data_IF_006548977924
#
_entry.id   IF_006548977924
#
_cell.length_a   1.000
_cell.length_b   1.000
_cell.length_c   1.000
_cell.angle_alpha   90.00
_cell.angle_beta   90.00
_cell.angle_gamma   90.00
#
_symmetry.space_group_name_H-M   'P 1'
#
loop_
_entity.id
_entity.type
_entity.pdbx_description
1 polymer ?
#
# COMPACT_ATOMS: atom_id res chain seq x y z
N UNK A 1 -3.84 -8.63 -7.82
CA UNK A 1 -4.31 -7.20 -7.63
C UNK A 1 -3.48 -6.50 -8.44
N UNK A 2 -4.58 -5.89 -8.69
CA UNK A 2 -4.12 -4.51 -10.00
C UNK A 2 -3.02 -3.76 -8.63
N UNK A 3 -1.95 -3.17 -9.87
CA UNK A 3 -1.02 -2.71 -9.02
C UNK A 3 -1.29 -1.13 -8.96
N UNK A 4 -1.07 -0.22 -7.64
CA UNK A 4 -1.18 1.18 -7.24
C UNK A 4 -1.66 2.05 -8.36
N UNK A 5 -0.58 1.82 -9.75
CA UNK A 5 -0.23 2.82 -10.72
C UNK A 5 -1.53 2.67 -11.73
N UNK A 6 -1.58 1.06 -12.00
CA UNK A 6 -2.64 0.56 -12.54
C UNK A 6 -4.45 1.50 -11.89
N UNK A 7 -4.28 1.29 -10.89
CA UNK A 7 -5.31 2.24 -10.47
C UNK A 7 -5.79 3.11 -10.34
N UNK A 8 -4.49 4.24 -10.42
CA UNK A 8 -4.52 5.80 -10.62
C UNK A 8 -5.12 5.93 -11.93
N UNK A 9 -4.50 5.04 -12.90
CA UNK A 9 -4.30 5.29 -14.27
C UNK A 9 -6.16 5.13 -14.85
N UNK A 10 -6.61 4.25 -14.22
CA UNK A 10 -7.87 3.70 -14.31
C UNK A 10 -9.20 4.98 -13.57
N UNK A 11 -8.54 5.83 -12.93
CA UNK A 11 -9.25 6.54 -12.40
C UNK A 11 -9.17 7.93 -13.24
N UNK A 12 -8.12 8.26 -13.70
CA UNK A 12 -7.25 8.84 -14.47
C UNK A 12 -8.45 9.32 -16.17
N UNK A 13 -8.86 7.79 -16.49
CA UNK A 13 -9.42 7.21 -17.64
C UNK A 13 -10.99 7.77 -17.71
N UNK A 14 -11.41 7.11 -16.48
CA UNK A 14 -12.55 7.71 -16.14
C UNK A 14 -13.08 9.55 -15.91
N UNK A 15 -12.27 9.96 -15.48
CA UNK A 15 -12.15 11.20 -15.28
C UNK A 15 -12.06 11.94 -16.91
N UNK A 16 -11.23 11.36 -17.73
CA UNK A 16 -11.31 11.59 -19.13
C UNK A 16 -12.65 11.34 -19.83
N UNK A 17 -13.37 10.10 -19.51
CA UNK A 17 -14.66 9.60 -20.03
C UNK A 17 -15.80 10.66 -19.45
N UNK A 18 -15.53 10.41 -18.34
CA UNK A 18 -16.89 11.64 -17.81
C UNK A 18 -17.91 12.54 -18.06
N UNK A 19 -18.71 12.84 -18.68
CA UNK A 19 -19.35 13.99 -19.33
C UNK A 19 -20.02 14.54 -18.08
N UNK A 20 -20.57 14.26 -16.90
CA UNK A 20 -21.49 14.27 -16.24
C UNK A 20 -20.28 15.73 -14.98
N UNK A 21 -20.53 16.50 -14.45
CA UNK A 21 -19.88 17.73 -13.60
C UNK A 21 -19.83 16.98 -12.61
N UNK A 22 -20.68 15.73 -12.17
CA UNK A 22 -20.31 15.63 -10.24
C UNK A 22 -19.61 14.41 -10.52
N UNK A 23 -19.68 13.29 -11.42
CA UNK A 23 -19.10 12.18 -12.17
C UNK A 23 -17.67 12.63 -12.01
N UNK A 24 -16.99 13.64 -12.90
CA UNK A 24 -16.20 14.54 -12.87
C UNK A 24 -15.32 14.58 -11.59
N UNK A 25 -15.64 15.32 -11.03
CA UNK A 25 -15.61 15.83 -9.65
C UNK A 25 -14.82 14.74 -8.78
N UNK A 26 -16.05 13.65 -8.69
CA UNK A 26 -15.86 12.21 -8.21
C UNK A 26 -14.23 11.71 -8.57
N UNK A 27 -14.25 12.26 -9.80
CA UNK A 27 -13.12 11.17 -10.85
C UNK A 27 -11.46 12.00 -10.13
N UNK A 28 -12.17 13.51 -10.06
CA UNK A 28 -10.45 14.03 -9.84
C UNK A 28 -10.33 13.92 -8.20
N UNK A 29 -10.99 13.44 -7.36
CA UNK A 29 -10.99 13.48 -6.20
C UNK A 29 -10.53 11.97 -6.07
N UNK A 30 -10.83 11.01 -6.56
CA UNK A 30 -10.31 9.53 -6.46
C UNK A 30 -9.09 9.96 -7.55
N UNK A 31 -9.04 10.52 -7.70
CA UNK A 31 -7.33 10.56 -8.52
C UNK A 31 -5.97 11.14 -7.86
N UNK A 32 -7.02 11.94 -6.89
CA UNK A 32 -6.13 13.07 -5.30
C UNK A 32 -5.85 11.66 -5.04
N UNK A 33 -6.93 10.76 -4.21
CA UNK A 33 -6.74 10.36 -3.21
C UNK A 33 -5.46 8.77 -3.68
N UNK A 34 -5.85 8.68 -4.74
CA UNK A 34 -4.82 7.57 -5.41
C UNK A 34 -3.51 8.00 -5.57
N UNK A 35 -3.23 8.77 -6.35
CA UNK A 35 -2.05 9.84 -6.33
C UNK A 35 -1.20 10.10 -5.29
N UNK A 36 -1.61 10.18 -3.86
CA UNK A 36 -1.11 10.34 -2.51
C UNK A 36 -0.75 8.76 -2.43
N UNK A 37 -1.43 7.81 -2.37
CA UNK A 37 -1.10 6.44 -1.84
C UNK A 37 -0.30 6.14 -2.71
N UNK A 38 0.20 6.36 -4.24
CA UNK A 38 1.29 6.17 -4.90
C UNK A 38 2.29 6.97 -4.59
N UNK A 39 1.91 7.89 -3.82
CA UNK A 39 3.13 8.81 -3.75
C UNK A 39 3.83 8.34 -2.36
N UNK A 40 3.34 8.09 -1.55
CA UNK A 40 3.81 7.49 -0.69
C UNK A 40 4.31 6.10 -0.44
N UNK A 41 4.38 4.89 -1.47
CA UNK A 41 4.61 4.05 -1.84
C UNK A 41 6.06 3.93 -2.97
N UNK A 42 6.04 5.07 -3.43
CA UNK A 42 7.24 5.11 -4.16
C UNK A 42 7.86 5.53 -3.50
N UNK A 43 7.84 6.39 -2.21
CA UNK A 43 8.70 6.88 -1.14
C UNK A 43 9.24 5.83 -0.43
N UNK A 44 8.20 5.17 -0.35
CA UNK A 44 8.95 3.37 0.78
C UNK A 44 9.64 2.94 -0.27
N UNK A 45 9.07 2.42 -1.46
CA UNK A 45 10.20 2.10 -2.22
C UNK A 45 11.78 2.62 -2.74
N UNK A 46 11.92 3.96 -3.07
CA UNK A 46 12.98 4.98 -2.84
C UNK A 46 13.98 4.75 -1.21
N UNK A 47 13.46 4.41 -0.68
CA UNK A 47 13.62 4.28 0.98
C UNK A 47 14.21 2.54 1.16
N UNK A 48 13.44 1.84 0.55
CA UNK A 48 13.93 0.54 0.85
C UNK A 48 15.64 0.38 -0.58
N UNK A 49 15.37 1.23 -1.63
CA UNK A 49 16.52 1.00 -2.56
C UNK A 49 17.71 2.14 -2.20
N UNK A 50 17.94 2.38 -0.90
CA UNK A 50 19.42 3.32 -0.39
C UNK A 50 18.99 4.49 -0.52
N UNK A 51 17.70 5.33 -1.19
CA UNK A 51 17.46 6.73 -1.17
C UNK A 51 17.43 7.44 -0.07
N UNK A 52 18.37 8.43 0.47
CA UNK A 52 18.37 9.33 1.80
C UNK A 52 16.57 10.01 1.61
N UNK A 53 16.63 10.34 3.22
CA UNK A 53 15.04 11.63 3.24
C UNK A 53 15.77 13.05 2.68
N UNK A 54 17.38 13.30 2.63
CA UNK A 54 17.83 14.58 2.58
C UNK A 54 17.41 14.38 0.56
N UNK A 55 17.83 13.08 -0.02
CA UNK A 55 17.40 13.46 -1.72
C UNK A 55 15.74 13.43 -1.70
N UNK A 56 15.26 12.37 -1.01
CA UNK A 56 13.34 12.87 -0.82
C UNK A 56 13.29 13.85 -1.29
N UNK A 57 13.56 15.09 -0.08
CA UNK A 57 13.36 16.29 0.10
C UNK A 57 13.55 16.79 -0.63
N UNK A 58 14.72 16.64 -1.60
CA UNK A 58 15.04 18.02 -2.06
C UNK A 58 14.33 17.91 -3.74
N UNK A 59 13.71 16.96 -3.86
CA UNK A 59 12.49 16.64 -5.04
C UNK A 59 11.14 17.40 -4.07
N UNK A 60 11.07 17.42 -3.35
CA UNK A 60 9.59 18.55 -2.78
C UNK A 60 10.45 20.10 -2.68
N UNK A 61 11.53 20.36 -2.59
CA UNK A 61 11.82 21.94 -1.92
C UNK A 61 12.11 21.72 -0.84
N UNK A 62 12.27 20.73 -0.30
CA UNK A 62 12.06 21.11 1.73
C UNK A 62 12.88 20.46 1.85
N UNK A 63 13.66 20.19 3.29
CA UNK A 63 14.50 20.18 4.41
C UNK A 63 13.92 18.59 4.48
N UNK A 64 15.27 17.95 4.84
CA UNK A 64 15.79 16.42 5.06
C UNK A 64 13.94 15.85 6.30
N UNK A 65 14.24 16.91 7.44
CA UNK A 65 13.00 16.87 8.68
C UNK A 65 12.15 17.15 8.14
N UNK A 66 11.72 18.22 7.21
CA UNK A 66 9.79 18.46 6.66
C UNK A 66 9.36 17.12 5.54
N UNK A 67 10.59 16.44 4.84
CA UNK A 67 10.70 14.93 4.21
C UNK A 67 9.93 13.97 5.56
N UNK A 68 10.91 13.65 6.58
CA UNK A 68 10.80 12.74 7.51
C UNK A 68 9.36 12.99 8.41
N UNK A 69 9.28 14.10 8.56
CA UNK A 69 7.65 14.49 9.15
C UNK A 69 6.59 14.36 8.24
N UNK A 70 6.37 14.42 6.63
CA UNK A 70 5.24 14.23 6.34
C UNK A 70 5.68 12.38 5.46
N UNK A 71 6.46 11.28 5.35
CA UNK A 71 6.32 10.52 5.10
C UNK A 71 6.49 9.68 6.23
N UNK A 72 7.58 9.85 7.13
CA UNK A 72 8.13 8.62 7.97
C UNK A 72 6.54 8.05 8.19
N UNK A 73 5.83 8.94 9.13
CA UNK A 73 4.28 7.87 10.00
C UNK A 73 3.44 7.26 8.34
N UNK A 74 3.42 7.61 7.48
CA UNK A 74 2.76 6.99 5.76
C UNK A 74 3.10 5.92 5.97
N UNK A 75 4.38 6.09 5.65
CA UNK A 75 5.42 4.95 4.80
C UNK A 75 5.45 3.33 5.64
N UNK A 76 5.48 3.92 7.04
CA UNK A 76 5.59 2.52 8.35
C UNK A 76 3.98 2.13 8.29
N UNK A 77 3.02 3.05 8.21
CA UNK A 77 1.60 2.70 7.97
C UNK A 77 1.09 1.70 6.73
N UNK A 78 1.82 2.25 5.70
CA UNK A 78 1.94 1.23 4.29
C UNK A 78 2.39 -0.17 4.25
N UNK A 79 3.57 -0.22 5.06
CA UNK A 79 4.62 -1.39 5.58
C UNK A 79 3.19 -2.66 6.32
N UNK A 80 2.66 -2.15 7.16
CA UNK A 80 2.28 -2.71 8.19
C UNK A 80 1.07 -3.48 7.56
N UNK A 81 0.36 -2.33 6.74
CA UNK A 81 -0.76 -2.96 5.70
C UNK A 81 -0.88 -3.56 4.69
N UNK A 82 0.78 -3.82 3.90
CA UNK A 82 0.73 -5.13 3.20
C UNK A 82 1.34 -6.41 4.25
N UNK A 83 1.89 -5.92 5.00
CA UNK A 83 2.32 -6.87 5.72
C UNK A 83 1.24 -7.98 6.02
N UNK A 84 0.07 -7.50 6.60
CA UNK A 84 -1.17 -7.84 7.15
C UNK A 84 -1.89 -8.59 5.91
N UNK A 85 -1.98 -8.00 4.75
CA UNK A 85 -2.79 -8.46 3.75
C UNK A 85 -2.01 -9.77 3.32
N UNK A 86 -0.94 -10.22 3.50
CA UNK A 86 0.02 -11.46 3.01
C UNK A 86 -0.30 -12.24 3.50
N UNK A 87 -0.76 -12.48 4.74
CA UNK A 87 -0.16 -13.26 6.34
C UNK A 87 -1.61 -14.19 6.71
N UNK A 88 -2.85 -14.34 5.42
CA UNK A 88 -3.92 -14.92 5.82
C UNK A 88 -3.70 -16.26 4.57
N UNK A 89 -2.89 -16.53 4.06
CA UNK A 89 -3.01 -17.33 3.19
C UNK A 89 -2.15 -18.48 3.45
N UNK A 90 -1.65 -18.73 4.64
CA UNK A 90 -0.75 -19.97 5.04
C UNK A 90 -1.72 -20.54 6.29
N UNK A 91 -2.62 -20.58 6.51
CA UNK A 91 -3.03 -21.45 7.50
C UNK A 91 -4.66 -22.25 6.75
N UNK A 92 -4.62 -22.59 5.61
CA UNK A 92 -5.82 -23.81 5.30
C UNK A 92 -4.95 -24.36 4.23
N UNK A 93 -4.11 -25.46 4.99
CA UNK A 93 -3.73 -27.01 4.65
C UNK A 93 -3.09 -27.23 6.04
N UNK A 94 -3.37 -27.96 6.93
CA UNK A 94 -3.11 -29.33 7.80
C UNK A 94 -4.29 -29.58 8.47
N UNK A 95 -5.04 -30.52 8.27
CA UNK A 95 -5.91 -31.40 9.07
C UNK A 95 -5.22 -32.56 8.11
N UNK A 96 -4.51 -33.23 8.89
CA UNK A 96 -4.19 -34.92 8.43
C UNK A 96 -4.13 -34.89 9.99
N UNK A 97 -5.18 -35.88 10.46
CA UNK A 97 -5.12 -36.84 10.75
C UNK A 97 -4.90 -37.31 12.69
N UNK A 98 -5.81 -37.24 13.61
CA UNK A 98 -5.80 -37.35 14.80
C UNK A 98 -6.05 -38.84 15.08
N UNK A 99 -5.00 -39.79 14.77
CA UNK A 99 -5.03 -41.52 15.34
C UNK A 99 -5.02 -40.92 16.56
N UNK A 100 -6.27 -41.66 17.34
CA UNK A 100 -6.06 -42.24 18.59
C UNK A 100 -5.11 -43.49 18.77
N UNK A 101 -4.81 -43.48 19.58
CA UNK A 101 -4.65 -45.13 20.23
C UNK A 101 -4.32 -44.83 22.00
N UNK A 102 -4.41 -45.48 22.61
CA UNK A 102 -4.94 -45.65 24.22
C UNK A 102 -3.72 -46.45 24.22
N UNK A 103 -3.38 -46.65 25.93
CA UNK A 103 -2.85 -47.52 26.57
C UNK A 103 -2.30 -47.38 28.07
N UNK A 104 -3.02 -46.90 28.37
CA UNK A 104 -2.07 -47.03 29.94
C UNK A 104 -2.37 -48.41 31.03
N UNK A 105 -1.85 -49.38 30.96
CA UNK A 105 -1.71 -50.62 31.69
C UNK A 105 -1.10 -50.46 33.50
N UNK A 106 -2.28 -51.12 34.29
CA UNK A 106 -1.39 -51.50 35.36
C UNK A 106 0.06 -51.51 35.89
#
# INVERSE_FOLDING_TARGET
>A
MATPDQRLRKDLEALRDATDPLARLDAVRRVRERAEAVEVELVAAARAAGSSWTAIGALYGMSKQGAQQRFRGATKRRARSTESASGDDASRGADGGIVRRSRSTD
#
